data_IF_710983572086
#
_entry.id   IF_710983572086
#
_cell.length_a   1.000
_cell.length_b   1.000
_cell.length_c   1.000
_cell.angle_alpha   90.00
_cell.angle_beta   90.00
_cell.angle_gamma   90.00
#
_symmetry.space_group_name_H-M   'P 1'
#
loop_
_entity.id
_entity.type
_entity.pdbx_description
1 polymer ?
#
# COMPACT_ATOMS: atom_id res chain seq x y z
N UNK A 1 10.86 52.97 37.13
CA UNK A 1 10.22 52.08 36.87
C UNK A 1 10.18 50.91 35.67
N UNK A 2 10.96 49.62 35.77
CA UNK A 2 10.92 49.03 34.94
C UNK A 2 9.87 47.96 34.53
N UNK A 3 9.61 48.08 33.45
CA UNK A 3 8.69 47.15 32.64
C UNK A 3 9.37 45.99 32.39
N UNK A 4 9.23 44.97 32.63
CA UNK A 4 9.32 43.55 32.38
C UNK A 4 8.73 42.80 31.48
N UNK A 5 8.92 42.72 30.35
CA UNK A 5 7.55 42.05 29.54
C UNK A 5 7.94 40.48 29.37
N UNK A 6 7.16 39.28 29.79
CA UNK A 6 7.03 38.35 29.78
C UNK A 6 7.77 37.93 28.16
N UNK A 7 9.00 37.11 27.71
CA UNK A 7 8.90 36.72 26.49
C UNK A 7 8.30 35.17 26.83
N UNK A 8 7.06 34.96 26.45
CA UNK A 8 6.48 34.01 26.26
C UNK A 8 7.15 33.01 24.50
N UNK A 9 8.43 32.32 25.20
CA UNK A 9 9.50 31.87 23.86
C UNK A 9 8.38 30.13 23.89
N UNK A 10 7.25 30.58 22.69
CA UNK A 10 6.42 29.21 22.03
C UNK A 10 7.35 28.69 21.54
N UNK A 11 8.02 27.41 22.05
CA UNK A 11 8.38 26.12 21.67
C UNK A 11 7.83 25.36 20.75
N UNK A 12 7.56 25.75 19.60
CA UNK A 12 6.82 24.31 18.58
C UNK A 12 7.78 23.75 18.48
N UNK A 13 7.67 22.19 18.91
CA UNK A 13 7.82 20.63 19.37
C UNK A 13 7.39 20.88 17.53
N UNK A 14 8.15 20.84 16.28
CA UNK A 14 7.68 19.98 15.35
C UNK A 14 8.42 18.48 15.31
N UNK A 15 7.15 17.74 16.32
CA UNK A 15 7.55 16.29 15.84
C UNK A 15 7.40 16.11 14.54
N UNK A 16 8.90 15.92 14.13
CA UNK A 16 9.22 15.27 12.85
C UNK A 16 8.57 13.86 12.55
N UNK A 17 7.23 13.75 12.36
CA UNK A 17 7.14 12.17 11.78
C UNK A 17 7.97 12.04 10.13
N UNK A 18 9.17 11.51 10.96
CA UNK A 18 9.66 10.82 10.00
C UNK A 18 9.17 9.78 9.32
N UNK A 19 8.12 10.03 7.83
CA UNK A 19 7.88 9.42 7.18
C UNK A 19 8.86 7.96 6.39
N UNK A 20 8.77 7.06 7.32
CA UNK A 20 9.88 5.91 6.59
C UNK A 20 9.27 5.65 5.30
N UNK A 21 10.75 5.34 4.37
CA UNK A 21 10.36 4.95 2.94
C UNK A 21 9.58 3.97 2.81
N UNK A 22 8.16 3.66 1.94
CA UNK A 22 7.61 3.15 1.19
C UNK A 22 8.09 1.93 0.70
N UNK A 23 9.98 2.39 0.34
CA UNK A 23 10.35 0.81 -0.63
C UNK A 23 11.15 -0.11 0.19
N UNK A 24 10.50 -1.16 -0.23
CA UNK A 24 10.88 -2.55 0.26
C UNK A 24 9.66 -3.44 -0.44
N UNK A 25 9.55 -4.69 0.35
CA UNK A 25 9.11 -5.82 0.09
C UNK A 25 7.81 -5.85 1.53
N UNK A 26 6.76 -6.59 1.33
CA UNK A 26 5.64 -6.27 2.29
C UNK A 26 4.58 -7.39 1.82
N UNK A 27 3.67 -8.60 2.81
CA UNK A 27 3.06 -9.19 2.19
C UNK A 27 1.99 -9.58 3.52
N UNK A 28 1.02 -9.81 3.16
CA UNK A 28 0.03 -10.17 3.93
C UNK A 28 -1.03 -11.25 3.98
N UNK A 29 -1.85 -11.55 4.30
CA UNK A 29 -3.26 -12.55 4.12
C UNK A 29 -3.99 -12.00 5.15
N UNK A 30 -5.55 -12.52 4.52
CA UNK A 30 -6.42 -12.27 5.83
C UNK A 30 -8.04 -12.89 4.91
N UNK A 31 -8.93 -13.36 5.62
CA UNK A 31 -9.89 -13.88 5.54
C UNK A 31 -10.63 -12.38 4.68
N UNK A 32 -11.90 -13.42 3.72
CA UNK A 32 -13.38 -12.55 3.24
C UNK A 32 -13.95 -12.81 3.52
N UNK A 33 -15.03 -11.82 4.33
CA UNK A 33 -16.27 -12.29 5.10
C UNK A 33 -16.08 -13.70 5.27
N UNK A 34 -16.81 -14.68 5.02
CA UNK A 34 -16.91 -16.44 6.00
C UNK A 34 -16.03 -17.25 4.86
N UNK A 35 -15.37 -16.69 4.14
CA UNK A 35 -14.44 -17.69 3.52
C UNK A 35 -13.18 -17.88 4.18
N UNK A 36 -13.57 -19.38 4.45
CA UNK A 36 -12.23 -20.03 5.67
C UNK A 36 -11.11 -19.93 4.58
N UNK A 37 -10.85 -19.79 3.16
CA UNK A 37 -9.31 -19.50 2.81
C UNK A 37 -8.71 -18.16 2.79
N UNK A 38 -7.70 -18.23 3.24
CA UNK A 38 -7.21 -16.83 3.30
C UNK A 38 -6.74 -16.83 1.52
N UNK A 39 -6.84 -15.44 1.15
CA UNK A 39 -6.17 -14.69 0.27
C UNK A 39 -5.00 -14.13 1.05
N UNK A 40 -3.57 -14.15 0.22
CA UNK A 40 -2.69 -13.71 0.42
C UNK A 40 -2.27 -12.53 -0.28
N UNK A 41 -1.31 -11.90 -0.04
CA UNK A 41 -0.50 -10.66 -1.27
C UNK A 41 0.98 -10.25 -0.88
N UNK A 42 1.66 -10.18 -1.89
CA UNK A 42 3.27 -10.07 -1.43
C UNK A 42 3.06 -8.49 -2.81
N UNK A 43 3.65 -7.63 -2.18
CA UNK A 43 4.03 -6.61 -3.00
C UNK A 43 5.83 -6.06 -2.71
N UNK A 44 6.31 -5.79 -3.93
CA UNK A 44 7.60 -5.24 -3.64
C UNK A 44 7.82 -3.53 -4.34
N UNK A 45 7.92 -2.79 -3.74
CA UNK A 45 8.28 -1.17 -3.75
C UNK A 45 9.28 -0.83 -4.43
N UNK A 46 10.24 -0.40 -5.70
CA UNK A 46 11.08 -0.04 -5.68
C UNK A 46 11.35 1.57 -6.63
N UNK A 47 12.33 2.02 -6.33
CA UNK A 47 12.33 3.44 -7.14
C UNK A 47 13.48 2.73 -8.08
N UNK A 48 13.00 3.53 -9.82
CA UNK A 48 13.84 3.63 -10.55
C UNK A 48 13.83 4.55 -11.43
N UNK A 49 15.20 5.50 -11.48
CA UNK A 49 15.52 6.63 -11.76
C UNK A 49 14.20 7.85 -11.48
N UNK A 50 14.14 7.81 -10.45
CA UNK A 50 13.17 8.65 -9.58
C UNK A 50 11.01 8.41 -9.77
N UNK A 51 11.24 7.26 -10.24
CA UNK A 51 10.20 6.84 -10.78
C UNK A 51 9.96 5.77 -9.46
N UNK A 52 8.93 5.80 -8.77
CA UNK A 52 8.18 4.85 -8.10
C UNK A 52 7.67 3.33 -8.57
N UNK A 53 7.71 2.42 -8.66
CA UNK A 53 7.27 1.29 -9.31
C UNK A 53 7.08 0.12 -8.14
N UNK A 54 5.83 -0.55 -8.38
CA UNK A 54 5.30 -1.33 -7.63
C UNK A 54 4.87 -3.14 -8.77
N UNK A 55 5.44 -3.94 -8.03
CA UNK A 55 5.13 -5.51 -8.83
C UNK A 55 4.49 -6.10 -7.46
N UNK A 56 3.98 -6.95 -7.59
CA UNK A 56 3.46 -8.13 -6.60
C UNK A 56 2.90 -9.17 -7.44
N UNK A 57 2.35 -10.39 -6.43
CA UNK A 57 1.44 -11.34 -6.26
C UNK A 57 0.20 -11.61 -5.28
N UNK A 58 -0.95 -12.05 -6.06
CA UNK A 58 -2.39 -12.30 -4.79
C UNK A 58 -2.20 -13.44 -5.37
N UNK A 59 -3.24 -14.15 -4.86
CA UNK A 59 -4.11 -15.91 -4.45
C UNK A 59 -4.47 -15.90 -3.31
N UNK A 60 -5.15 -17.05 -3.21
CA UNK A 60 -5.57 -17.99 -2.35
C UNK A 60 -4.24 -19.09 -1.78
N UNK A 61 -3.99 -18.99 -0.05
CA UNK A 61 -2.83 -19.82 0.11
C UNK A 61 -3.68 -21.00 0.35
N UNK A 62 -4.90 -21.98 -0.71
CA UNK A 62 -4.95 -23.18 -0.50
C UNK A 62 -4.63 -23.08 -2.20
N UNK A 63 -4.02 -22.97 -3.16
CA UNK A 63 -3.84 -23.02 -4.17
C UNK A 63 -5.22 -22.69 -5.69
N UNK A 64 -6.07 -22.28 -4.57
CA UNK A 64 -7.22 -22.79 -5.72
C UNK A 64 -7.62 -21.50 -6.42
N UNK A 65 -8.27 -21.23 -7.81
CA UNK A 65 -8.71 -20.02 -8.24
C UNK A 65 -7.44 -19.49 -8.83
N UNK A 66 -7.71 -18.05 -9.19
CA UNK A 66 -6.52 -17.08 -10.23
C UNK A 66 -5.35 -17.06 -8.91
N UNK A 67 -4.36 -16.98 -9.48
CA UNK A 67 -2.91 -16.40 -8.66
C UNK A 67 -2.46 -15.16 -10.03
N UNK A 68 -2.97 -14.49 -9.77
CA UNK A 68 -2.66 -13.04 -10.75
C UNK A 68 -0.82 -12.60 -10.11
N UNK A 69 0.09 -11.93 -11.07
CA UNK A 69 0.80 -11.35 -10.65
C UNK A 69 0.02 -9.48 -11.33
N UNK A 70 0.87 -9.18 -10.14
CA UNK A 70 0.37 -7.19 -10.82
C UNK A 70 1.50 -5.95 -10.59
N UNK A 71 1.05 -5.07 -11.14
CA UNK A 71 2.22 -4.29 -11.63
C UNK A 71 1.79 -2.92 -11.71
N UNK A 72 2.24 -1.51 -11.12
CA UNK A 72 1.97 -0.87 -11.26
C UNK A 72 2.85 0.53 -10.95
N UNK A 73 2.46 2.06 -11.44
CA UNK A 73 3.64 3.21 -11.39
C UNK A 73 2.79 3.83 -10.03
N UNK A 74 3.84 4.42 -9.55
CA UNK A 74 3.48 5.16 -8.15
C UNK A 74 3.72 6.94 -7.91
N UNK A 75 2.67 7.49 -7.53
CA UNK A 75 3.09 8.59 -7.87
C UNK A 75 2.91 9.16 -6.14
N UNK A 76 3.05 10.33 -5.43
CA UNK A 76 2.85 10.66 -4.08
C UNK A 76 1.72 11.71 -4.43
N UNK A 77 0.87 11.54 -3.44
CA UNK A 77 -0.62 12.55 -3.53
C UNK A 77 -1.22 12.40 -2.15
N UNK A 78 -0.36 13.69 -1.57
CA UNK A 78 -1.01 14.25 -0.56
C UNK A 78 0.25 13.40 0.47
N UNK A 79 -1.00 12.82 1.44
CA UNK A 79 -0.67 11.56 2.61
C UNK A 79 -0.53 9.97 2.26
N UNK A 80 -0.82 9.72 1.26
CA UNK A 80 -0.72 8.54 0.21
C UNK A 80 0.21 8.51 -1.03
N UNK A 81 0.00 7.08 -1.36
CA UNK A 81 0.80 7.39 -2.59
C UNK A 81 -0.50 6.61 -3.53
N UNK A 82 -0.57 6.96 -4.59
CA UNK A 82 -1.50 6.60 -5.91
C UNK A 82 -0.70 6.03 -6.64
N UNK A 83 -1.57 4.79 -7.24
CA UNK A 83 -1.02 3.76 -8.62
C UNK A 83 -1.75 3.52 -9.36
N UNK A 84 -1.32 3.23 -10.47
CA UNK A 84 -2.07 2.64 -11.75
C UNK A 84 -1.71 1.31 -11.69
N UNK A 85 -2.71 0.03 -11.91
CA UNK A 85 -2.76 -0.84 -11.71
C UNK A 85 -3.55 -1.93 -12.63
N UNK A 86 -2.23 -3.09 -13.18
CA UNK A 86 -2.25 -4.16 -14.01
C UNK A 86 -2.25 -5.23 -13.23
N UNK A 87 -2.89 -6.68 -13.31
CA UNK A 87 -2.36 -8.13 -13.29
C UNK A 87 -2.19 -8.43 -14.46
N UNK A 88 -2.02 -9.76 -14.41
CA UNK A 88 -1.37 -10.99 -15.37
C UNK A 88 -3.08 -11.21 -16.00
N UNK A 89 -4.16 -11.00 -15.62
CA UNK A 89 -5.38 -11.27 -16.62
C UNK A 89 -5.72 -10.25 -17.70
N UNK A 90 -5.48 -9.46 -17.38
CA UNK A 90 -5.82 -7.55 -17.86
C UNK A 90 -6.92 -6.62 -17.20
N UNK A 91 -6.79 -7.05 -16.03
CA UNK A 91 -7.90 -6.35 -14.84
C UNK A 91 -7.28 -5.21 -14.58
N UNK A 92 -7.76 -3.68 -14.74
CA UNK A 92 -6.90 -2.65 -14.85
C UNK A 92 -7.87 -1.86 -13.52
N UNK A 93 -7.10 -0.96 -12.69
CA UNK A 93 -7.64 -0.34 -11.87
C UNK A 93 -6.95 1.24 -11.45
N UNK A 94 -7.24 1.93 -10.58
CA UNK A 94 -6.07 2.42 -9.35
C UNK A 94 -6.25 2.20 -8.20
N UNK A 95 -5.30 2.11 -7.60
CA UNK A 95 -4.86 1.47 -6.04
C UNK A 95 -4.32 2.85 -5.84
N UNK A 96 -4.35 2.47 -4.12
CA UNK A 96 -3.93 3.39 -3.15
C UNK A 96 -2.86 2.76 -2.18
N UNK A 97 -1.58 3.23 -1.54
CA UNK A 97 -0.88 2.76 -0.27
C UNK A 97 -0.68 4.03 0.59
N UNK A 98 -1.50 3.50 1.82
CA UNK A 98 -1.08 4.31 2.84
C UNK A 98 0.03 3.76 3.77
N UNK A 99 0.99 4.20 4.43
CA UNK A 99 1.89 3.57 5.71
C UNK A 99 0.75 3.83 6.93
N UNK A 100 1.40 2.53 7.27
CA UNK A 100 1.22 2.68 8.73
C UNK A 100 2.29 2.25 9.55
N UNK A 101 2.93 2.79 10.34
CA UNK A 101 4.00 2.95 11.20
C UNK A 101 5.12 2.40 9.98
N UNK A 102 5.61 0.87 9.94
CA UNK A 102 6.37 0.42 9.21
C UNK A 102 5.62 -0.46 7.86
N UNK A 103 4.56 -0.59 8.16
CA UNK A 103 3.37 -1.60 7.03
C UNK A 103 2.75 -0.38 6.05
N UNK A 104 1.83 -0.93 5.18
CA UNK A 104 1.50 -0.58 4.30
C UNK A 104 0.05 -1.30 4.62
N UNK A 105 -1.05 -0.09 4.25
CA UNK A 105 -2.43 -0.52 3.61
C UNK A 105 -2.87 -0.18 2.21
N UNK A 106 -2.28 -1.65 0.97
CA UNK A 106 -2.94 -1.90 0.33
C UNK A 106 -4.30 -1.86 -0.28
N UNK A 107 -4.79 -1.03 -1.49
CA UNK A 107 -6.20 -1.20 -1.71
C UNK A 107 -6.45 -0.68 -2.95
N UNK A 108 -7.04 -1.40 -3.69
CA UNK A 108 -7.38 -0.72 -5.36
C UNK A 108 -8.96 -0.80 -5.74
N UNK A 109 -9.12 0.16 -6.85
CA UNK A 109 -10.38 -0.15 -7.30
C UNK A 109 -10.12 -0.79 -8.98
N UNK A 110 -10.99 -1.15 -9.27
CA UNK A 110 -10.77 -2.03 -10.48
C UNK A 110 -11.88 -1.28 -11.54
N UNK A 111 -11.40 -0.50 -12.29
CA UNK A 111 -12.11 -0.11 -13.17
C UNK A 111 -12.25 -0.81 -14.60
N UNK A 112 -11.43 -1.44 -15.12
CA UNK A 112 -11.24 -2.88 -16.35
C UNK A 112 -11.81 -3.93 -15.56
N UNK A 113 -12.44 -4.48 -15.96
CA UNK A 113 -12.70 -6.32 -15.46
C UNK A 113 -12.60 -7.07 -16.36
N UNK A 114 -11.45 -7.92 -16.33
CA UNK A 114 -11.26 -8.82 -17.73
C UNK A 114 -11.46 -10.18 -17.24
N UNK A 115 -11.13 -10.70 -15.70
CA UNK A 115 -11.37 -12.06 -15.56
C UNK A 115 -12.30 -11.61 -14.22
N UNK A 116 -13.12 -11.91 -13.27
CA UNK A 116 -13.99 -12.03 -12.60
C UNK A 116 -13.26 -12.63 -11.82
N UNK A 117 -12.46 -13.92 -11.78
CA UNK A 117 -11.94 -14.74 -10.83
C UNK A 117 -11.13 -13.65 -9.70
N UNK A 118 -10.20 -13.00 -10.91
CA UNK A 118 -9.51 -11.95 -9.45
C UNK A 118 -9.78 -10.92 -8.22
N UNK A 119 -11.24 -10.83 -8.83
CA UNK A 119 -11.69 -9.50 -8.19
C UNK A 119 -11.85 -9.88 -6.96
N UNK A 120 -11.82 -10.90 -6.11
CA UNK A 120 -12.01 -11.32 -4.54
C UNK A 120 -10.49 -11.34 -3.81
N UNK A 121 -9.18 -10.96 -4.88
CA UNK A 121 -8.19 -10.86 -4.19
C UNK A 121 -8.21 -9.57 -3.95
N UNK A 122 -8.54 -8.41 -4.47
CA UNK A 122 -7.97 -7.03 -4.33
C UNK A 122 -8.83 -6.26 -3.40
N UNK A 123 -9.69 -6.84 -2.05
CA UNK A 123 -10.14 -6.01 -1.10
C UNK A 123 -8.65 -5.20 -0.54
N UNK A 124 -9.07 -4.22 0.26
CA UNK A 124 -7.74 -3.47 1.39
C UNK A 124 -7.31 -4.62 2.39
N UNK A 125 -6.08 -4.64 2.26
CA UNK A 125 -5.13 -5.47 3.08
C UNK A 125 -4.23 -4.50 3.44
N UNK A 126 -4.10 -4.72 4.94
CA UNK A 126 -2.61 -4.18 5.72
C UNK A 126 -1.48 -5.35 5.77
N UNK A 127 -0.70 -4.59 4.66
CA UNK A 127 0.62 -5.54 4.19
C UNK A 127 1.89 -5.61 5.37
N UNK A 128 2.25 -6.88 5.93
CA UNK A 128 3.21 -5.96 6.71
C UNK A 128 4.49 -5.76 6.34
N UNK A 129 6.14 -5.32 6.38
CA UNK A 129 6.86 -5.03 5.96
C UNK A 129 7.91 -6.27 6.59
N UNK A 130 8.45 -7.01 4.82
CA UNK A 130 9.20 -8.10 5.35
C UNK A 130 10.66 -7.30 5.92
N UNK A 131 10.62 -8.44 7.36
CA UNK A 131 12.07 -8.26 7.41
C UNK A 131 13.19 -8.73 6.37
N UNK A 132 14.48 -8.15 6.02
CA UNK A 132 15.38 -8.12 5.50
C UNK A 132 16.13 -8.93 6.62
#
# INVERSE_FOLDING_TARGET
MLKIFPICLLVTLLCGFSSRSILGSFEGSATINQDPDQRYLTLTITENKGELQLEGMAGYLSGRSAAPDFSGKCHKKAKQYQFTFEDSFGNEGIGTLTSVKDDIVFSVTITTLKDPRCLPLYHSMLLKRKKG
#
